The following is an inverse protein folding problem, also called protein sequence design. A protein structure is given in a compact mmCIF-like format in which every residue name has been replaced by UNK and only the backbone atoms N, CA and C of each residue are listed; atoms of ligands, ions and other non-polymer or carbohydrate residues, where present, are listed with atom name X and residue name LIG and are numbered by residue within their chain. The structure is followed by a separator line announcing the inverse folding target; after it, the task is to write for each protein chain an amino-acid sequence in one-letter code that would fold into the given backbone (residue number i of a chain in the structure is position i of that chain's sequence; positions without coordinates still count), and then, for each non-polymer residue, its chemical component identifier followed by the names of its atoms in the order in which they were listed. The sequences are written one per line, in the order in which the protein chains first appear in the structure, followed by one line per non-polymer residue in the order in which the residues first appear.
data_IF_415160592922
#
_entry.id   IF_415160592922
#
_cell.length_a   1.000
_cell.length_b   1.000
_cell.length_c   1.000
_cell.angle_alpha   90.00
_cell.angle_beta   90.00
_cell.angle_gamma   90.00
#
_symmetry.space_group_name_H-M   'P 1'
#
loop_
_entity.id
_entity.type
_entity.pdbx_description
1 polymer ?
#
# COMPACT_ATOMS: atom_id res chain seq x y z
N UNK A 1 0.61 27.00 -2.74
CA UNK A 1 0.92 27.14 -1.20
C UNK A 1 0.16 27.54 -0.20
N UNK A 2 -0.25 25.98 0.85
CA UNK A 2 -1.02 26.43 1.68
C UNK A 2 -0.62 26.82 2.67
N UNK A 3 -0.82 28.15 3.20
CA UNK A 3 -0.48 28.87 4.09
C UNK A 3 -1.33 28.11 5.50
N UNK A 4 -0.22 27.50 6.34
CA UNK A 4 -1.21 26.94 7.51
C UNK A 4 -1.65 27.97 8.52
N UNK A 5 -2.34 28.83 8.84
CA UNK A 5 -3.04 29.67 9.86
C UNK A 5 -2.54 28.85 11.50
N UNK A 6 -1.10 29.17 11.67
CA UNK A 6 -0.89 29.05 13.13
C UNK A 6 -1.32 30.42 14.04
N UNK A 7 -1.82 29.43 15.49
CA UNK A 7 -1.79 30.66 16.24
C UNK A 7 -0.71 31.42 17.00
N UNK A 8 -0.48 32.18 17.64
CA UNK A 8 0.61 32.92 17.86
C UNK A 8 1.76 32.22 19.08
N UNK A 9 1.33 30.53 19.04
CA UNK A 9 1.72 30.12 20.05
C UNK A 9 2.22 28.76 19.32
N UNK A 10 2.26 28.46 17.46
CA UNK A 10 2.33 27.72 17.10
C UNK A 10 1.55 26.43 16.59
N UNK A 11 0.08 26.64 17.53
CA UNK A 11 -0.90 25.43 17.08
C UNK A 11 -1.57 25.69 16.06
N UNK A 12 -1.89 25.03 15.82
CA UNK A 12 -3.28 25.08 14.40
C UNK A 12 -4.27 25.49 14.97
N UNK A 13 -4.84 27.09 14.23
CA UNK A 13 -5.97 27.50 14.83
C UNK A 13 -7.52 27.03 14.82
N UNK A 14 -8.66 27.02 15.71
CA UNK A 14 -8.93 25.94 15.67
C UNK A 14 -10.32 26.46 14.56
N UNK A 15 -11.34 25.09 14.37
CA UNK A 15 -12.37 25.19 13.24
C UNK A 15 -11.59 24.78 11.67
N UNK A 16 -12.05 24.64 10.66
CA UNK A 16 -12.01 24.06 9.57
C UNK A 16 -10.91 25.25 9.28
N UNK A 17 -11.10 26.61 9.12
CA UNK A 17 -9.57 27.41 8.90
C UNK A 17 -8.66 27.42 9.41
N UNK A 18 -8.27 26.63 10.18
CA UNK A 18 -7.05 26.48 10.76
C UNK A 18 -6.46 25.41 10.42
N UNK A 19 -7.19 24.43 10.44
CA UNK A 19 -6.73 23.07 9.51
C UNK A 19 -7.48 22.69 8.69
N UNK A 20 -7.64 22.49 7.12
CA UNK A 20 -8.50 22.33 6.25
C UNK A 20 -8.00 20.98 5.96
N UNK A 21 -7.11 20.31 6.32
CA UNK A 21 -7.40 19.20 6.47
C UNK A 21 -7.62 17.64 7.70
N UNK A 22 -8.13 18.75 8.52
CA UNK A 22 -8.90 18.17 9.56
C UNK A 22 -8.04 17.34 10.51
N UNK A 23 -8.62 16.78 11.91
CA UNK A 23 -7.31 16.07 12.86
C UNK A 23 -6.50 14.93 12.05
N UNK A 24 -5.65 15.32 12.59
CA UNK A 24 -4.59 14.31 11.84
C UNK A 24 -5.22 12.83 12.13
N UNK A 25 -5.40 11.83 11.12
CA UNK A 25 -6.34 10.89 11.06
C UNK A 25 -5.35 9.60 11.41
N UNK A 26 -4.61 9.51 11.94
CA UNK A 26 -2.98 8.99 12.24
C UNK A 26 -2.55 9.31 13.70
N UNK A 27 -2.49 8.30 14.78
CA UNK A 27 -1.79 9.04 15.72
C UNK A 27 -0.26 8.62 15.16
N UNK A 28 0.61 9.25 16.26
CA UNK A 28 1.81 9.24 16.21
C UNK A 28 2.40 7.82 16.07
N UNK A 29 2.32 7.18 17.02
CA UNK A 29 2.36 5.89 17.03
C UNK A 29 2.19 5.30 15.22
N UNK A 30 1.05 5.49 14.97
CA UNK A 30 1.00 4.87 13.35
C UNK A 30 1.94 5.02 12.49
N UNK A 31 2.60 6.62 12.60
CA UNK A 31 2.95 7.06 11.38
C UNK A 31 4.33 6.33 11.88
N UNK A 32 5.31 6.38 12.79
CA UNK A 32 6.25 5.78 13.61
C UNK A 32 6.56 4.10 12.87
N UNK A 33 5.57 3.40 13.05
CA UNK A 33 5.21 2.36 12.48
C UNK A 33 4.99 1.55 11.28
N UNK A 34 4.32 2.85 10.30
CA UNK A 34 4.11 2.88 9.07
C UNK A 34 6.27 3.30 8.44
N UNK A 35 6.47 4.48 8.65
CA UNK A 35 7.91 4.24 8.69
C UNK A 35 8.86 3.52 9.01
N UNK A 36 9.14 2.47 9.84
CA UNK A 36 9.64 1.09 10.31
C UNK A 36 9.42 0.47 9.58
N UNK A 37 8.13 0.39 9.14
CA UNK A 37 7.91 -1.04 7.99
C UNK A 37 8.26 -0.99 6.77
N UNK A 38 8.29 0.66 6.61
CA UNK A 38 9.03 0.86 5.11
C UNK A 38 10.25 0.73 4.89
N UNK A 39 11.41 1.47 5.89
CA UNK A 39 12.34 1.04 6.35
C UNK A 39 13.24 -0.13 6.45
N UNK A 40 12.29 -1.01 6.79
CA UNK A 40 12.85 -2.85 6.68
C UNK A 40 12.29 -3.19 5.56
N UNK A 41 11.25 -3.26 4.50
CA UNK A 41 10.96 -3.09 3.53
C UNK A 41 11.67 -2.98 2.41
N UNK A 42 12.35 -1.67 2.34
CA UNK A 42 13.50 -1.10 1.70
C UNK A 42 15.06 -2.02 2.20
N UNK A 43 15.21 -2.33 2.91
CA UNK A 43 16.27 -3.38 3.58
C UNK A 43 16.26 -4.67 3.30
N UNK A 44 14.92 -4.82 3.34
CA UNK A 44 15.22 -6.48 3.15
C UNK A 44 15.75 -7.69 2.48
N UNK A 45 15.23 -7.00 0.76
CA UNK A 45 15.89 -7.68 -0.37
C UNK A 45 17.22 -7.39 -0.40
N UNK A 46 17.62 -6.28 0.16
CA UNK A 46 19.88 -6.19 0.10
C UNK A 46 20.40 -7.58 1.39
N UNK A 47 19.29 -7.20 2.54
CA UNK A 47 19.75 -8.15 3.96
C UNK A 47 19.71 -9.89 3.29
N UNK A 48 18.81 -10.11 2.82
CA UNK A 48 18.28 -11.81 2.12
C UNK A 48 19.26 -12.02 1.58
N UNK A 49 19.91 -10.71 0.09
CA UNK A 49 20.92 -11.40 -0.61
C UNK A 49 22.28 -11.46 -0.25
N UNK A 50 22.43 -11.02 0.99
CA UNK A 50 23.87 -10.70 1.35
C UNK A 50 23.50 -11.87 1.90
N UNK A 51 22.61 -12.16 3.32
CA UNK A 51 23.03 -13.70 3.75
C UNK A 51 23.03 -14.93 2.89
N UNK A 52 22.10 -14.92 1.85
CA UNK A 52 22.17 -16.41 1.05
C UNK A 52 24.02 -16.36 0.26
N UNK A 53 24.86 -15.05 -0.14
CA UNK A 53 25.82 -14.73 -0.34
C UNK A 53 26.81 -15.19 0.90
N UNK A 54 26.84 -15.19 2.12
CA UNK A 54 27.52 -15.32 3.15
C UNK A 54 27.35 -16.41 3.20
N UNK A 55 26.05 -17.38 3.07
CA UNK A 55 25.72 -18.52 3.22
C UNK A 55 26.69 -19.38 2.29
N UNK A 56 26.72 -18.91 1.12
CA UNK A 56 27.27 -19.77 -0.03
C UNK A 56 28.80 -19.55 0.17
N UNK A 57 29.35 -18.65 0.93
CA UNK A 57 30.68 -18.13 1.33
C UNK A 57 31.81 -19.18 2.52
N UNK A 58 30.32 -19.70 3.05
CA UNK A 58 30.80 -20.80 4.64
C UNK A 58 30.05 -20.26 5.55
N UNK A 59 29.31 -19.48 5.72
CA UNK A 59 28.32 -19.22 6.68
C UNK A 59 26.74 -19.86 6.21
N UNK A 60 26.78 -21.35 6.29
CA UNK A 60 25.86 -22.27 5.81
C UNK A 60 24.94 -21.65 6.70
N UNK A 61 24.48 -21.82 8.14
CA UNK A 61 23.93 -21.22 9.16
C UNK A 61 22.85 -20.41 8.66
N UNK A 62 23.25 -19.50 7.98
CA UNK A 62 22.70 -17.89 7.43
C UNK A 62 21.46 -18.43 6.59
N UNK A 63 21.58 -19.73 5.92
CA UNK A 63 20.73 -20.16 4.66
C UNK A 63 19.20 -20.39 5.18
N UNK A 64 19.23 -20.94 5.92
CA UNK A 64 17.56 -21.57 6.80
C UNK A 64 16.96 -20.17 6.72
N UNK A 65 17.63 -18.95 7.99
CA UNK A 65 17.19 -18.14 7.86
C UNK A 65 16.75 -16.69 6.56
N UNK A 66 17.31 -17.01 5.73
CA UNK A 66 17.55 -16.08 4.55
C UNK A 66 16.08 -16.96 3.33
N UNK A 67 16.36 -18.20 3.31
CA UNK A 67 14.89 -18.86 2.78
C UNK A 67 13.84 -18.94 3.52
N UNK A 68 13.62 -18.93 4.49
CA UNK A 68 12.18 -18.98 5.62
C UNK A 68 12.04 -16.96 5.24
N UNK A 69 12.36 -16.36 4.96
CA UNK A 69 12.35 -14.59 4.77
C UNK A 69 11.86 -14.68 3.61
N UNK A 70 12.45 -15.11 2.87
CA UNK A 70 11.86 -15.56 1.03
C UNK A 70 10.37 -16.28 0.79
N UNK A 71 10.15 -17.14 1.55
CA UNK A 71 9.20 -17.73 1.48
C UNK A 71 8.24 -17.00 2.21
N UNK A 72 8.37 -16.31 2.94
CA UNK A 72 6.92 -15.36 3.72
C UNK A 72 6.58 -14.16 2.39
N UNK A 73 7.99 -13.71 1.92
CA UNK A 73 8.09 -12.37 0.90
C UNK A 73 7.13 -13.24 -0.20
N UNK A 74 7.42 -14.26 -0.85
CA UNK A 74 6.46 -14.88 -1.75
C UNK A 74 4.64 -14.85 -1.39
N UNK A 75 4.79 -15.66 -0.35
CA UNK A 75 3.31 -15.80 0.29
C UNK A 75 2.57 -14.06 0.12
N UNK A 76 3.30 -13.38 0.90
CA UNK A 76 2.90 -12.16 0.51
C UNK A 76 2.43 -11.56 -0.82
N UNK A 77 3.29 -11.77 -1.41
CA UNK A 77 3.65 -11.28 -3.17
C UNK A 77 2.05 -12.51 -3.58
N UNK A 78 2.18 -13.43 -3.36
CA UNK A 78 0.96 -13.96 -3.50
C UNK A 78 -0.34 -14.06 -3.32
N UNK A 79 -0.53 -13.09 -2.43
CA UNK A 79 -1.76 -12.81 -2.02
C UNK A 79 -2.48 -11.69 -2.31
N UNK A 80 -0.86 -10.60 -2.59
CA UNK A 80 -2.07 -9.53 -3.09
C UNK A 80 -2.15 -9.56 -4.82
N UNK A 81 -1.06 -10.59 -5.28
CA UNK A 81 -1.77 -10.57 -6.94
C UNK A 81 -3.54 -11.68 -6.76
N UNK A 82 -2.99 -12.28 -5.88
CA UNK A 82 -4.82 -13.25 -6.29
C UNK A 82 -5.47 -12.13 -5.69
N UNK A 83 -5.76 -11.51 -4.69
CA UNK A 83 -6.52 -10.34 -4.52
C UNK A 83 -6.68 -9.38 -5.49
N UNK A 84 -5.50 -8.66 -6.07
CA UNK A 84 -5.42 -7.69 -7.43
C UNK A 84 -6.46 -8.88 -8.87
N UNK A 85 -6.03 -9.74 -9.16
CA UNK A 85 -7.20 -10.54 -9.98
C UNK A 85 -8.54 -10.29 -9.58
N UNK A 86 -8.28 -10.87 -8.36
CA UNK A 86 -10.34 -10.83 -7.93
C UNK A 86 -10.98 -9.60 -8.25
N UNK A 87 -10.14 -8.39 -7.93
CA UNK A 87 -10.80 -7.01 -7.85
C UNK A 87 -11.00 -6.65 -9.59
N UNK A 88 -10.03 -7.33 -10.11
CA UNK A 88 -10.39 -6.88 -11.97
C UNK A 88 -11.40 -8.23 -12.40
N UNK A 89 -11.31 -9.10 -11.51
CA UNK A 89 -12.36 -9.81 -12.08
C UNK A 89 -13.63 -9.32 -12.04
N UNK A 90 -14.04 -9.08 -10.54
CA UNK A 90 -15.07 -8.06 -10.30
C UNK A 90 -15.47 -6.86 -10.79
N UNK A 91 -14.67 -6.09 -11.40
CA UNK A 91 -14.92 -4.53 -12.12
C UNK A 91 -15.15 -5.39 -13.56
N UNK A 92 -14.89 -6.35 -14.51
CA UNK A 92 -15.04 -7.11 -15.09
C UNK A 92 -16.76 -7.16 -15.27
N UNK A 93 -16.79 -8.15 -14.40
CA UNK A 93 -18.31 -8.56 -14.42
C UNK A 93 -19.36 -7.52 -13.99
N UNK A 94 -18.95 -6.52 -13.09
CA UNK A 94 -19.93 -5.50 -12.93
C UNK A 94 -20.19 -4.43 -14.45
N UNK A 95 -18.87 -4.43 -15.21
CA UNK A 95 -18.91 -3.75 -16.37
C UNK A 95 -19.94 -4.44 -17.44
N UNK A 96 -19.94 -6.07 -17.50
CA UNK A 96 -20.70 -6.57 -18.14
C UNK A 96 -21.72 -6.73 -17.90
N UNK A 97 -22.46 -6.74 -16.41
CA UNK A 97 -23.55 -5.86 -16.06
C UNK A 97 -23.74 -5.09 -16.60
N UNK A 98 -23.58 -4.08 -16.51
CA UNK A 98 -23.85 -2.88 -16.97
C UNK A 98 -24.09 -2.30 -18.36
N UNK A 99 -22.75 -3.31 -19.43
CA UNK A 99 -23.38 -3.40 -20.98
C UNK A 99 -24.56 -4.13 -21.21
N UNK A 100 -25.09 -5.21 -20.40
CA UNK A 100 -26.47 -5.94 -20.79
C UNK A 100 -27.53 -5.05 -20.36
N UNK A 101 -27.64 -4.31 -19.53
CA UNK A 101 -28.46 -3.66 -18.45
C UNK A 101 -29.14 -2.00 -19.43
N UNK A 102 -28.14 -1.67 -20.15
CA UNK A 102 -28.24 -0.24 -21.02
C UNK A 102 -28.77 -0.79 -22.43
N UNK A 103 -29.77 -0.27 -22.45
CA UNK A 103 -30.45 -0.44 -23.87
C UNK A 103 -29.97 0.45 -24.72
N UNK A 104 -30.00 0.12 -26.27
CA UNK A 104 -29.56 0.87 -27.19
C UNK A 104 -30.53 2.27 -27.11
N UNK A 105 -29.95 2.92 -27.65
CA UNK A 105 -30.54 4.74 -27.67
C UNK A 105 -31.97 4.12 -29.25
N UNK A 106 -32.85 4.65 -28.89
CA UNK A 106 -34.20 4.46 -29.80
C UNK A 106 -33.87 5.29 -30.86
N UNK A 107 -33.44 4.96 -31.86
CA UNK A 107 -33.72 5.71 -33.05
C UNK A 107 -34.92 6.01 -33.24
N UNK A 108 -35.20 7.49 -32.66
CA UNK A 108 -37.11 8.36 -33.47
C UNK A 108 -36.43 8.70 -34.84
N UNK A 109 -36.69 8.16 -36.11
CA UNK A 109 -37.26 8.61 -37.24
C UNK A 109 -37.76 9.36 -37.27
N UNK A 110 -38.02 10.55 -37.66
CA UNK A 110 -38.74 11.74 -38.17
C UNK A 110 -39.82 11.26 -39.65
#
# INVERSE_FOLDING_TARGET
MTTTNRTSRGQFAPGAKGNPAGRPKLTEQEIATRACLKEIDEATPFLVSRAIERAYNGEAELMGPALACLAEIMKARNLEKEERLRNEARLLHEEMLRAATTPAPSTTSH
#
